data_IF_781432946350
#
_entry.id   IF_781432946350
#
_cell.length_a   1.000
_cell.length_b   1.000
_cell.length_c   1.000
_cell.angle_alpha   90.00
_cell.angle_beta   90.00
_cell.angle_gamma   90.00
#
_symmetry.space_group_name_H-M   'P 1'
#
loop_
_entity.id
_entity.type
_entity.pdbx_description
1 polymer ?
#
# COMPACT_ATOMS: atom_id res chain seq x y z
N UNK A 1 -19.98 -8.30 -18.05
CA UNK A 1 -19.02 -8.11 -17.16
C UNK A 1 -18.79 -6.35 -17.21
N UNK A 2 -18.56 -6.09 -15.92
CA UNK A 2 -18.11 -3.82 -16.06
C UNK A 2 -16.78 -4.23 -15.92
N UNK A 3 -16.30 -3.30 -16.76
CA UNK A 3 -14.70 -3.02 -17.15
C UNK A 3 -14.76 -2.04 -15.73
N UNK A 4 -13.48 -2.57 -14.50
CA UNK A 4 -12.66 -1.65 -13.83
C UNK A 4 -12.62 -0.45 -14.02
N UNK A 5 -13.20 0.35 -13.03
CA UNK A 5 -13.35 1.94 -13.04
C UNK A 5 -11.68 2.49 -12.72
N UNK A 6 -11.15 2.80 -13.55
CA UNK A 6 -9.83 3.18 -13.76
C UNK A 6 -9.44 4.54 -13.13
N UNK A 7 -10.65 4.98 -12.48
CA UNK A 7 -10.07 6.59 -11.50
C UNK A 7 -9.47 5.79 -10.25
N UNK A 8 -10.02 4.96 -9.66
CA UNK A 8 -10.36 4.18 -8.47
C UNK A 8 -9.29 3.51 -8.54
N UNK A 9 -7.78 3.56 -9.79
CA UNK A 9 -6.81 2.98 -9.56
C UNK A 9 -5.51 3.87 -9.02
N UNK A 10 -4.46 3.43 -8.05
CA UNK A 10 -3.59 3.93 -7.29
C UNK A 10 -2.22 3.64 -8.15
N UNK A 11 -1.57 3.96 -8.31
CA UNK A 11 -0.32 3.72 -8.79
C UNK A 11 1.09 2.95 -7.68
N UNK A 12 1.90 2.48 -7.84
CA UNK A 12 3.00 1.33 -7.07
C UNK A 12 3.24 2.59 -5.93
N UNK A 13 3.83 3.99 -6.69
CA UNK A 13 4.30 4.62 -5.39
C UNK A 13 3.66 5.37 -4.76
N UNK A 14 2.61 5.21 -4.75
CA UNK A 14 1.62 6.01 -3.76
C UNK A 14 1.03 5.24 -2.99
N UNK A 15 0.88 4.37 -3.17
CA UNK A 15 0.50 2.65 -2.22
C UNK A 15 1.78 2.08 -1.51
N UNK A 16 2.99 2.50 -2.18
CA UNK A 16 4.39 2.43 -1.24
C UNK A 16 3.99 3.50 -0.02
N UNK A 17 4.30 4.66 -0.74
CA UNK A 17 4.24 5.78 0.23
C UNK A 17 3.24 5.57 1.48
N UNK A 18 2.16 5.26 1.45
CA UNK A 18 0.95 5.39 2.14
C UNK A 18 1.03 3.94 2.89
N UNK A 19 1.78 3.05 2.78
CA UNK A 19 2.34 1.85 3.58
C UNK A 19 3.23 2.23 4.60
N UNK A 20 4.14 3.17 3.70
CA UNK A 20 5.52 3.03 4.66
C UNK A 20 4.87 4.14 5.65
N UNK A 21 4.23 5.71 5.51
CA UNK A 21 3.74 5.74 6.84
C UNK A 21 2.75 5.51 7.51
N UNK A 22 1.93 4.02 7.13
CA UNK A 22 1.56 3.45 8.45
C UNK A 22 1.93 2.44 9.48
N UNK A 23 3.21 2.44 8.45
CA UNK A 23 3.87 1.46 9.12
C UNK A 23 5.26 2.08 10.12
N UNK A 24 5.39 3.39 10.12
CA UNK A 24 5.86 4.52 10.67
C UNK A 24 5.36 4.86 12.14
N UNK A 25 4.09 5.23 11.92
CA UNK A 25 2.48 5.12 12.94
C UNK A 25 2.69 4.18 13.84
N UNK A 26 3.20 2.79 13.30
CA UNK A 26 3.07 1.83 14.60
C UNK A 26 4.43 2.37 15.64
N UNK A 27 3.64 2.11 17.03
CA UNK A 27 4.41 2.52 17.57
C UNK A 27 5.82 1.26 18.02
N UNK A 28 6.88 2.52 19.26
CA UNK A 28 8.35 1.93 18.73
C UNK A 28 8.02 0.44 19.05
N UNK A 29 8.66 -0.81 18.71
CA UNK A 29 8.24 -2.25 18.95
C UNK A 29 7.20 -2.75 18.45
N UNK A 30 6.46 -2.09 17.86
CA UNK A 30 5.20 -2.95 17.29
C UNK A 30 5.14 -3.44 16.09
N UNK A 31 6.40 -3.05 15.57
CA UNK A 31 6.47 -3.38 13.72
C UNK A 31 6.68 -4.94 14.03
N UNK A 32 7.38 -5.55 15.09
CA UNK A 32 7.55 -7.34 15.23
C UNK A 32 6.01 -8.12 15.05
N UNK A 33 5.46 -7.51 16.26
CA UNK A 33 3.99 -8.01 16.20
C UNK A 33 3.37 -8.16 15.07
N UNK A 34 3.14 -6.91 15.25
CA UNK A 34 2.54 -6.41 13.34
C UNK A 34 3.00 -7.46 12.23
N UNK A 35 3.99 -7.94 12.08
CA UNK A 35 4.40 -8.86 11.28
C UNK A 35 4.01 -10.76 11.57
N UNK A 36 4.48 -10.84 12.78
CA UNK A 36 3.86 -12.24 12.83
C UNK A 36 2.24 -12.17 13.11
N UNK A 37 2.08 -11.24 13.54
CA UNK A 37 -0.15 -11.26 13.33
C UNK A 37 -0.17 -11.58 12.03
N UNK A 38 0.17 -10.63 11.17
CA UNK A 38 -0.18 -11.31 9.64
C UNK A 38 0.77 -11.83 8.81
N UNK A 39 1.96 -12.61 9.57
CA UNK A 39 2.60 -13.09 8.63
C UNK A 39 3.61 -12.66 7.27
N UNK A 40 4.22 -11.83 7.89
CA UNK A 40 5.00 -11.06 7.12
C UNK A 40 6.48 -11.33 7.50
N UNK A 41 7.37 -11.18 6.35
CA UNK A 41 8.88 -11.36 6.73
C UNK A 41 9.05 -10.33 7.21
N UNK A 42 9.93 -9.85 8.51
CA UNK A 42 10.32 -9.28 9.28
C UNK A 42 11.00 -8.02 8.42
N UNK A 43 12.43 -9.07 8.25
CA UNK A 43 13.52 -8.01 7.10
C UNK A 43 13.10 -7.27 5.97
N UNK A 44 12.03 -8.01 5.24
CA UNK A 44 11.69 -7.40 4.18
C UNK A 44 10.52 -6.25 4.49
N UNK A 45 9.57 -6.06 5.63
CA UNK A 45 8.61 -5.05 5.70
C UNK A 45 9.44 -3.93 6.34
N UNK A 46 10.50 -4.11 7.51
CA UNK A 46 11.40 -2.88 8.01
C UNK A 46 12.43 -2.54 6.59
N UNK A 47 12.49 -3.27 5.30
CA UNK A 47 13.01 -2.96 4.63
C UNK A 47 12.21 -2.11 3.63
N UNK A 48 10.94 -2.63 3.31
CA UNK A 48 9.84 -2.05 2.86
C UNK A 48 9.46 -0.23 3.47
N UNK A 49 9.46 -0.37 4.67
CA UNK A 49 8.89 0.96 5.89
C UNK A 49 10.02 2.27 5.14
N UNK A 50 11.41 1.57 5.07
CA UNK A 50 12.60 2.84 5.13
C UNK A 50 12.64 2.66 3.87
N UNK A 51 12.20 1.90 2.70
CA UNK A 51 12.64 2.52 1.33
C UNK A 51 13.52 1.61 0.77
N UNK A 52 14.31 0.19 1.20
CA UNK A 52 15.50 -0.51 1.11
C UNK A 52 15.12 -1.86 0.19
N UNK A 53 13.86 -1.17 -0.45
CA UNK A 53 13.82 -2.77 -1.44
C UNK A 53 14.40 -2.34 -2.47
N UNK A 54 15.16 -3.68 -3.13
CA UNK A 54 15.70 -3.74 -4.29
C UNK A 54 14.87 -3.90 -5.76
N UNK A 55 13.86 -3.94 -5.08
CA UNK A 55 13.14 -4.03 -6.39
C UNK A 55 11.39 -3.99 -5.91
N UNK A 56 10.39 -3.42 -6.78
CA UNK A 56 8.80 -3.06 -6.54
C UNK A 56 8.53 -4.96 -5.99
N UNK A 57 7.79 -4.89 -5.09
CA UNK A 57 7.10 -6.16 -4.50
C UNK A 57 5.56 -5.97 -4.41
N UNK A 58 4.40 -6.12 -5.36
CA UNK A 58 3.50 -5.15 -5.65
C UNK A 58 2.24 -6.25 -5.04
N UNK A 59 2.68 -7.80 -5.12
CA UNK A 59 1.94 -8.62 -4.21
C UNK A 59 2.21 -8.64 -2.81
N UNK A 60 3.82 -8.28 -2.08
CA UNK A 60 3.60 -7.99 -1.18
C UNK A 60 2.85 -6.89 -0.51
N UNK A 61 2.86 -5.38 -1.20
CA UNK A 61 2.21 -4.41 -0.54
C UNK A 61 0.61 -4.11 -1.14
N UNK A 62 0.15 -5.49 -2.06
CA UNK A 62 -1.16 -5.65 -1.64
C UNK A 62 -1.78 -6.08 -0.43
N UNK A 63 -0.91 -7.14 -0.15
CA UNK A 63 -1.33 -7.91 0.87
C UNK A 63 -0.97 -6.99 2.37
N UNK A 64 -0.24 -6.22 2.46
CA UNK A 64 -0.13 -4.96 3.07
C UNK A 64 -0.44 -4.54 3.33
N UNK A 65 -1.74 -3.32 2.63
CA UNK A 65 -2.58 -2.49 2.15
C UNK A 65 -3.79 -3.18 3.10
N UNK A 66 -4.16 -4.48 2.42
CA UNK A 66 -5.46 -5.43 3.38
C UNK A 66 -4.99 -5.24 4.45
N UNK A 67 -3.74 -5.41 5.28
CA UNK A 67 -3.78 -5.89 6.41
C UNK A 67 -3.25 -4.58 7.14
N UNK A 68 -3.45 -3.51 6.87
CA UNK A 68 -3.75 -1.98 6.73
C UNK A 68 -5.37 -1.80 7.39
N UNK A 69 -5.80 -2.33 6.66
CA UNK A 69 -7.34 -2.33 6.32
C UNK A 69 -7.60 -1.42 5.12
N UNK A 70 -6.94 -1.63 4.01
CA UNK A 70 -7.00 -0.89 2.91
C UNK A 70 -7.67 -1.92 1.64
N UNK A 71 -8.82 -2.09 1.84
CA UNK A 71 -9.37 -3.17 0.55
C UNK A 71 -8.72 -2.70 -0.49
N UNK A 72 -8.41 -3.57 -1.43
CA UNK A 72 -7.55 -3.46 -3.01
C UNK A 72 -7.50 -4.74 -3.50
N UNK A 73 -7.40 -4.48 -4.95
CA UNK A 73 -7.00 -5.29 -6.41
C UNK A 73 -5.76 -5.34 -6.55
N UNK A 74 -5.04 -6.21 -7.03
CA UNK A 74 -4.28 -6.18 -8.31
C UNK A 74 -4.43 -5.88 -9.59
N UNK A 75 -4.54 -4.96 -10.17
CA UNK A 75 -4.27 -4.60 -11.61
C UNK A 75 -3.62 -4.61 -12.46
N UNK A 76 -3.35 -5.58 -13.33
CA UNK A 76 -2.06 -5.33 -14.09
C UNK A 76 -2.96 -4.32 -15.20
N UNK A 77 -2.56 -3.65 -15.48
CA UNK A 77 -2.84 -2.50 -16.43
C UNK A 77 -1.95 -1.00 -16.61
N UNK A 78 -1.36 -0.62 -18.14
CA UNK A 78 -1.50 -1.43 -19.16
C UNK A 78 -1.06 -2.74 -19.32
N UNK A 79 -1.79 -3.63 -19.71
CA UNK A 79 -1.56 -5.34 -19.62
C UNK A 79 0.45 -5.42 -19.90
N UNK A 80 1.10 -4.33 -20.98
CA UNK A 80 2.41 -4.37 -21.13
C UNK A 80 3.22 -3.77 -19.62
N UNK A 81 2.22 -2.74 -19.24
CA UNK A 81 2.95 -2.19 -18.15
C UNK A 81 4.02 -3.19 -16.90
N UNK A 82 5.20 -2.73 -16.95
CA UNK A 82 6.31 -3.31 -15.76
C UNK A 82 5.37 -3.84 -14.00
N UNK A 83 4.87 -2.37 -14.05
CA UNK A 83 4.50 -1.92 -12.43
C UNK A 83 2.92 -2.43 -12.87
N UNK A 84 2.68 -2.89 -11.48
CA UNK A 84 1.14 -3.24 -11.16
C UNK A 84 0.20 -1.82 -10.54
N UNK A 85 -1.06 -1.85 -10.96
CA UNK A 85 -1.88 -0.48 -10.07
C UNK A 85 -2.19 -1.54 -8.88
N UNK A 86 -3.30 -0.47 -7.96
CA UNK A 86 -4.02 -0.75 -6.80
C UNK A 86 -5.37 -0.54 -7.59
N UNK A 87 -6.59 -1.31 -7.28
CA UNK A 87 -7.90 -0.97 -7.61
C UNK A 87 -8.10 -1.04 -5.85
N UNK A 88 -9.15 0.37 -5.51
CA UNK A 88 -9.86 0.39 -4.64
C UNK A 88 -11.09 0.23 -4.95
N UNK A 89 -12.00 -0.45 -4.11
CA UNK A 89 -13.45 -0.80 -4.27
C UNK A 89 -14.42 0.09 -4.88
N UNK A 90 -14.46 1.45 -4.44
CA UNK A 90 -15.45 2.21 -4.24
C UNK A 90 -14.55 4.07 -4.40
N UNK A 91 -15.61 4.98 -4.75
CA UNK A 91 -15.00 6.38 -4.16
C UNK A 91 -14.54 6.90 -3.08
N UNK A 92 -15.79 6.18 -2.21
CA UNK A 92 -15.30 6.53 -0.45
C UNK A 92 -13.58 5.66 0.52
N UNK A 93 -13.15 4.70 -0.14
CA UNK A 93 -12.12 4.12 0.10
C UNK A 93 -10.96 5.05 -0.67
N UNK A 94 -11.20 5.71 -2.61
CA UNK A 94 -10.03 6.28 -2.81
C UNK A 94 -10.27 8.13 -2.04
N UNK A 95 -11.47 8.40 -1.38
CA UNK A 95 -11.54 9.66 -0.50
C UNK A 95 -10.56 9.23 0.59
N UNK A 96 -10.74 8.48 1.35
CA UNK A 96 -10.51 8.19 2.65
C UNK A 96 -8.57 8.40 2.42
N UNK A 97 -8.46 7.52 1.67
CA UNK A 97 -6.81 7.30 1.06
C UNK A 97 -6.42 8.62 0.80
N UNK A 98 -6.63 9.18 -0.16
CA UNK A 98 -6.41 10.47 -0.40
C UNK A 98 -6.40 11.47 0.89
N UNK A 99 -7.24 11.38 1.48
CA UNK A 99 -7.45 12.30 2.81
C UNK A 99 -6.24 12.16 3.62
N UNK A 100 -5.92 10.53 4.23
CA UNK A 100 -5.13 10.00 5.00
C UNK A 100 -3.33 10.75 4.31
N UNK A 101 -3.49 9.93 2.86
CA UNK A 101 -2.10 11.11 2.13
C UNK A 101 -1.80 12.12 2.06
N UNK A 102 -3.14 12.79 2.19
CA UNK A 102 -2.46 14.57 2.53
C UNK A 102 -1.86 14.75 3.75
N UNK A 103 -2.58 14.35 4.73
CA UNK A 103 -1.95 14.46 6.33
C UNK A 103 -0.74 14.16 6.28
N UNK A 104 -0.10 13.02 5.52
CA UNK A 104 1.39 12.62 5.30
C UNK A 104 2.23 13.41 4.54
N UNK A 105 1.20 14.20 3.53
CA UNK A 105 2.31 15.95 3.07
C UNK A 105 2.49 16.79 3.48
N UNK A 106 1.55 17.13 4.46
CA UNK A 106 1.65 18.46 5.04
C UNK A 106 2.79 18.32 6.35
N UNK A 107 3.50 19.12 6.08
CA UNK A 107 4.57 19.52 7.33
C UNK A 107 3.93 19.80 8.37
N UNK A 108 4.25 19.39 9.19
CA UNK A 108 4.22 19.68 10.43
C UNK A 108 5.21 20.80 11.65
#
# INVERSE_FOLDING_TARGET
MSFPDLSLALPYQDALLYAQNRLKMIARGGLLPFCEAHKFPYTTIINLKNGNLKKEEPRLLHRLLRSLDVPNELLQFPPDSPSQRFLLPDGEALATFQLQMAFFKSPG
#
